data_IF_677379105731
#
_entry.id   IF_677379105731
#
_cell.length_a   1.000
_cell.length_b   1.000
_cell.length_c   1.000
_cell.angle_alpha   90.00
_cell.angle_beta   90.00
_cell.angle_gamma   90.00
#
_symmetry.space_group_name_H-M   'P 1'
#
loop_
_entity.id
_entity.type
_entity.pdbx_description
1 polymer ?
#
# COMPACT_ATOMS: atom_id res chain seq x y z
N UNK A 1 -21.25 16.90 -4.07
CA UNK A 1 -20.41 17.42 -5.36
C UNK A 1 -19.76 16.28 -5.32
N UNK A 2 -19.67 15.90 -6.98
CA UNK A 2 -18.88 15.17 -7.69
C UNK A 2 -17.79 15.11 -8.44
N UNK A 3 -16.50 14.66 -8.13
CA UNK A 3 -15.66 14.05 -8.83
C UNK A 3 -15.46 14.44 -10.18
N UNK A 4 -16.66 13.54 -10.66
CA UNK A 4 -16.67 12.21 -11.46
C UNK A 4 -18.23 12.83 -12.27
N UNK A 5 -18.19 12.80 -13.21
CA UNK A 5 -19.17 13.06 -14.55
C UNK A 5 -19.76 11.73 -14.70
N UNK A 6 -20.74 11.82 -14.01
CA UNK A 6 -22.20 10.45 -14.16
C UNK A 6 -22.14 9.62 -15.99
N UNK A 7 -22.25 10.72 -16.27
CA UNK A 7 -22.80 10.36 -17.77
C UNK A 7 -21.49 10.04 -18.89
N UNK A 8 -20.53 10.34 -18.50
CA UNK A 8 -18.92 9.75 -19.29
C UNK A 8 -18.37 8.52 -18.64
N UNK A 9 -18.68 8.39 -17.00
CA UNK A 9 -19.05 7.25 -16.22
C UNK A 9 -19.67 6.09 -17.09
N UNK A 10 -21.22 6.41 -17.08
CA UNK A 10 -21.88 5.73 -17.57
C UNK A 10 -21.59 4.92 -19.04
N UNK A 11 -21.41 5.85 -20.02
CA UNK A 11 -20.55 5.40 -21.48
C UNK A 11 -19.92 4.93 -21.45
N UNK A 12 -18.85 4.65 -20.32
CA UNK A 12 -17.48 4.05 -20.59
C UNK A 12 -17.94 2.59 -20.04
N UNK A 13 -18.64 2.31 -19.41
CA UNK A 13 -19.27 1.22 -19.20
C UNK A 13 -20.09 0.31 -20.23
N UNK A 14 -21.19 1.39 -20.92
CA UNK A 14 -21.75 1.11 -21.93
C UNK A 14 -20.51 0.26 -23.59
N UNK A 15 -19.93 1.07 -23.37
CA UNK A 15 -19.02 1.02 -24.51
C UNK A 15 -17.69 -0.44 -24.40
N UNK A 16 -17.89 -0.54 -22.96
CA UNK A 16 -17.02 -1.45 -22.44
C UNK A 16 -15.40 -1.16 -22.67
N UNK A 17 -15.56 0.16 -22.46
CA UNK A 17 -14.32 0.64 -22.39
C UNK A 17 -13.92 1.66 -21.36
N UNK A 18 -13.79 1.73 -20.00
CA UNK A 18 -13.14 2.36 -19.14
C UNK A 18 -12.01 2.25 -18.83
N UNK A 19 -11.76 4.23 -18.74
CA UNK A 19 -10.89 4.43 -19.48
C UNK A 19 -10.79 5.70 -17.68
N UNK A 20 -10.11 4.50 -16.66
CA UNK A 20 -9.43 5.16 -15.44
C UNK A 20 -9.04 6.43 -15.41
N UNK A 21 -7.80 6.11 -16.68
CA UNK A 21 -7.33 7.56 -16.55
C UNK A 21 -7.63 8.72 -16.81
N UNK A 22 -8.77 8.99 -17.87
CA UNK A 22 -9.68 9.76 -18.26
C UNK A 22 -10.88 10.58 -17.04
N UNK A 23 -11.26 9.71 -16.36
CA UNK A 23 -11.59 10.07 -15.27
C UNK A 23 -10.51 10.75 -14.06
N UNK A 24 -9.89 9.91 -14.10
CA UNK A 24 -8.99 10.61 -12.42
C UNK A 24 -8.10 11.84 -12.90
N UNK A 25 -7.41 12.25 -14.18
CA UNK A 25 -7.09 13.39 -14.95
C UNK A 25 -8.13 14.42 -14.35
N UNK A 26 -9.28 14.71 -14.41
CA UNK A 26 -10.16 15.77 -14.05
C UNK A 26 -9.88 16.21 -12.49
N UNK A 27 -9.61 15.50 -11.96
CA UNK A 27 -9.23 15.48 -10.47
C UNK A 27 -8.65 16.51 -9.52
N UNK A 28 -8.67 17.93 -9.37
CA UNK A 28 -7.72 18.91 -8.73
C UNK A 28 -7.69 18.82 -6.87
N UNK A 29 -6.36 18.51 -7.05
CA UNK A 29 -6.24 19.21 -6.10
C UNK A 29 -6.59 19.62 -4.81
N UNK A 30 -6.50 21.26 -5.07
CA UNK A 30 -6.83 22.10 -4.40
C UNK A 30 -8.59 21.98 -4.59
N UNK A 31 -9.34 21.16 -5.07
CA UNK A 31 -10.42 21.12 -5.16
C UNK A 31 -11.30 20.05 -3.96
N UNK A 32 -10.16 19.09 -3.85
CA UNK A 32 -10.42 17.78 -2.75
C UNK A 32 -10.28 18.50 -1.63
N UNK A 33 -8.88 19.42 -1.23
CA UNK A 33 -8.53 19.83 -0.40
C UNK A 33 -9.98 21.01 0.39
N UNK A 34 -10.09 21.65 -0.80
CA UNK A 34 -11.42 22.65 -0.30
C UNK A 34 -12.77 21.56 -0.02
N UNK A 35 -12.83 20.95 -0.38
CA UNK A 35 -13.59 20.10 -0.19
C UNK A 35 -13.66 19.44 1.68
N UNK A 36 -13.03 18.54 1.88
CA UNK A 36 -12.06 18.45 2.99
C UNK A 36 -12.11 19.33 4.36
N UNK A 37 -11.62 20.31 3.73
CA UNK A 37 -11.49 21.95 4.75
C UNK A 37 -13.34 22.37 4.87
N UNK A 38 -14.52 22.12 4.07
CA UNK A 38 -15.25 22.05 4.11
C UNK A 38 -16.10 21.16 5.36
N UNK A 39 -16.20 19.98 5.17
CA UNK A 39 -16.43 18.86 6.00
C UNK A 39 -15.96 19.00 7.65
N UNK A 40 -14.41 19.79 7.62
CA UNK A 40 -13.98 19.72 9.01
C UNK A 40 -13.07 18.48 9.32
N UNK A 41 -13.07 17.85 8.14
CA UNK A 41 -12.65 16.62 7.92
C UNK A 41 -10.98 16.73 8.23
N UNK A 42 -10.22 15.48 8.83
CA UNK A 42 -8.81 15.37 9.38
C UNK A 42 -8.11 15.49 7.61
N UNK A 43 -7.11 16.42 7.89
CA UNK A 43 -6.11 16.53 6.72
C UNK A 43 -4.76 15.62 6.36
N UNK A 44 -4.46 14.70 5.53
CA UNK A 44 -2.95 14.45 5.57
C UNK A 44 -2.06 15.98 5.86
N UNK A 45 -1.45 15.55 6.96
CA UNK A 45 -0.20 16.68 7.06
C UNK A 45 0.83 16.41 6.25
N UNK A 46 1.35 17.48 5.71
CA UNK A 46 2.79 17.37 4.74
C UNK A 46 3.80 17.51 5.81
N UNK A 47 4.00 17.60 7.22
CA UNK A 47 4.91 17.52 7.91
C UNK A 47 5.74 16.58 8.05
N UNK A 48 5.89 15.51 6.44
CA UNK A 48 6.91 14.58 6.70
C UNK A 48 7.12 15.13 5.31
N UNK A 49 8.71 14.56 5.17
CA UNK A 49 9.94 14.50 4.00
C UNK A 49 9.52 13.06 3.92
N UNK A 50 9.54 12.68 2.14
CA UNK A 50 9.99 11.55 1.38
C UNK A 50 10.77 11.58 0.58
N UNK A 51 11.85 10.61 1.00
CA UNK A 51 13.20 10.41 0.39
C UNK A 51 13.15 9.11 -0.06
N UNK A 52 13.99 9.09 -1.25
CA UNK A 52 14.58 8.24 -2.38
C UNK A 52 15.79 7.84 -1.67
N UNK A 53 16.28 8.06 -0.80
CA UNK A 53 17.45 7.51 -0.24
C UNK A 53 17.31 6.43 1.17
N UNK A 54 18.11 5.42 0.87
CA UNK A 54 18.13 4.41 1.70
C UNK A 54 18.06 4.75 3.12
N UNK A 55 17.00 4.78 3.81
CA UNK A 55 16.92 4.54 5.55
C UNK A 55 17.25 3.10 5.50
N UNK A 56 18.52 3.30 6.44
CA UNK A 56 18.94 1.78 7.20
C UNK A 56 18.22 1.81 8.46
N UNK A 57 17.60 0.74 8.06
CA UNK A 57 17.10 0.10 9.66
C UNK A 57 18.39 -0.78 10.43
N UNK A 58 18.23 -0.46 11.92
CA UNK A 58 19.23 -0.63 12.65
C UNK A 58 19.69 -2.24 12.81
N UNK A 59 18.93 -3.06 12.27
CA UNK A 59 19.23 -4.45 12.31
C UNK A 59 19.72 -5.01 10.93
N UNK A 60 19.38 -4.47 9.79
CA UNK A 60 19.75 -4.54 8.55
C UNK A 60 21.03 -4.21 8.33
N UNK A 61 21.34 -2.87 8.95
CA UNK A 61 22.85 -1.99 9.09
C UNK A 61 23.86 -2.74 9.93
N UNK A 62 23.74 -3.93 10.46
CA UNK A 62 24.50 -4.57 11.28
C UNK A 62 24.85 -6.19 10.55
N UNK A 63 24.07 -5.97 9.85
CA UNK A 63 24.85 -7.08 9.04
C UNK A 63 25.94 -7.56 8.20
N UNK A 64 26.55 -8.67 7.61
CA UNK A 64 28.38 -8.66 7.08
C UNK A 64 27.11 -8.15 6.01
N UNK A 65 28.23 -7.57 5.02
CA UNK A 65 28.01 -7.00 3.45
C UNK A 65 27.92 -8.26 2.56
N UNK A 66 28.55 -9.23 2.63
CA UNK A 66 28.01 -10.53 1.95
C UNK A 66 26.51 -11.08 2.41
N UNK A 67 26.31 -10.85 3.91
CA UNK A 67 24.18 -11.08 3.76
C UNK A 67 23.58 -10.22 3.05
N UNK A 68 23.92 -8.53 3.25
CA UNK A 68 23.28 -7.50 2.37
C UNK A 68 23.43 -7.82 0.89
N UNK A 69 24.34 -8.77 0.08
CA UNK A 69 24.40 -8.51 -1.08
C UNK A 69 23.69 -9.49 -1.88
N UNK A 70 23.84 -10.54 -0.67
CA UNK A 70 22.43 -11.69 -0.94
C UNK A 70 20.97 -10.80 -1.09
N UNK A 71 20.68 -10.09 -0.02
CA UNK A 71 19.52 -10.38 0.48
C UNK A 71 18.96 -8.97 -0.89
N UNK A 72 20.02 -8.20 -1.16
CA UNK A 72 20.08 -7.43 -2.13
C UNK A 72 19.41 -7.87 -3.37
N UNK A 73 20.46 -8.96 -4.13
CA UNK A 73 20.12 -9.66 -5.15
C UNK A 73 18.37 -10.41 -5.19
N UNK A 74 18.04 -10.96 -4.02
CA UNK A 74 16.85 -11.63 -3.70
C UNK A 74 15.15 -10.48 -4.15
N UNK A 75 16.05 -8.98 -3.49
CA UNK A 75 15.19 -7.67 -3.65
C UNK A 75 14.92 -7.50 -5.35
N UNK A 76 16.54 -7.90 -6.18
CA UNK A 76 16.45 -7.53 -7.32
C UNK A 76 15.65 -8.26 -8.63
N UNK A 77 15.31 -9.77 -7.68
CA UNK A 77 15.20 -10.66 -8.69
C UNK A 77 13.76 -10.84 -8.36
N UNK A 78 13.28 -10.58 -7.56
CA UNK A 78 11.56 -10.56 -7.09
C UNK A 78 10.64 -9.34 -8.51
N UNK A 79 11.45 -8.22 -8.74
CA UNK A 79 11.07 -7.06 -9.53
C UNK A 79 10.93 -7.54 -11.08
N UNK A 80 11.41 -9.14 -11.31
CA UNK A 80 11.43 -9.85 -12.43
C UNK A 80 10.29 -11.53 -12.45
N UNK A 81 9.58 -11.33 -13.63
CA UNK A 81 9.17 -12.66 -13.89
C UNK A 81 10.03 -13.76 -13.25
N UNK A 82 9.55 -14.86 -12.43
CA UNK A 82 10.30 -15.93 -11.85
C UNK A 82 9.75 -17.13 -12.05
N UNK A 83 10.66 -18.12 -12.12
CA UNK A 83 10.24 -19.76 -12.16
C UNK A 83 9.68 -20.22 -11.22
N UNK A 84 9.51 -21.34 -10.72
CA UNK A 84 8.82 -22.10 -9.24
C UNK A 84 9.95 -22.46 -8.75
N UNK A 85 11.38 -23.17 -8.93
CA UNK A 85 12.52 -23.65 -8.59
C UNK A 85 13.53 -22.81 -8.43
N UNK A 86 13.46 -21.08 -9.36
CA UNK A 86 14.44 -20.36 -8.47
C UNK A 86 13.91 -19.89 -7.08
N UNK A 87 12.43 -19.40 -7.53
CA UNK A 87 11.65 -19.10 -6.46
C UNK A 87 12.03 -20.02 -4.77
N UNK A 88 11.91 -21.53 -5.20
CA UNK A 88 12.13 -21.91 -3.56
C UNK A 88 13.62 -22.06 -3.69
N UNK A 89 14.60 -22.17 -4.39
CA UNK A 89 15.78 -22.04 -3.71
C UNK A 89 16.24 -20.26 -2.80
N UNK A 90 14.94 -19.58 -3.50
CA UNK A 90 15.19 -18.16 -2.65
C UNK A 90 14.55 -18.26 -1.32
N UNK A 91 13.65 -19.15 -1.34
CA UNK A 91 12.94 -19.71 0.19
C UNK A 91 13.52 -20.15 1.23
N UNK A 92 14.37 -21.23 0.41
CA UNK A 92 15.96 -21.78 1.66
C UNK A 92 16.59 -20.72 1.76
N UNK A 93 16.95 -19.99 0.97
CA UNK A 93 18.02 -18.82 1.35
C UNK A 93 17.52 -18.13 2.77
N UNK A 94 16.01 -17.82 2.47
CA UNK A 94 15.78 -16.58 3.36
C UNK A 94 15.37 -17.26 4.30
N UNK A 95 14.81 -18.45 4.63
CA UNK A 95 14.90 -19.27 5.91
C UNK A 95 15.70 -19.69 6.70
N UNK A 96 17.03 -19.90 5.92
CA UNK A 96 18.94 -20.16 6.38
C UNK A 96 18.68 -18.29 7.17
N UNK A 97 18.69 -17.25 6.23
CA UNK A 97 18.66 -16.04 6.74
C UNK A 97 17.90 -15.53 8.14
N UNK A 98 16.84 -16.27 8.06
CA UNK A 98 15.94 -15.97 8.78
C UNK A 98 16.39 -16.46 10.58
N UNK A 99 16.63 -17.78 10.01
CA UNK A 99 17.51 -18.71 11.38
C UNK A 99 18.69 -18.06 12.10
N UNK A 100 19.24 -17.38 11.26
CA UNK A 100 21.03 -17.11 11.69
C UNK A 100 20.47 -15.50 12.07
N UNK A 101 19.82 -14.68 11.57
CA UNK A 101 19.31 -13.07 11.58
C UNK A 101 17.92 -12.81 12.18
N UNK A 102 17.17 -13.40 13.25
CA UNK A 102 15.88 -13.93 13.48
C UNK A 102 15.44 -12.41 13.63
N UNK A 103 16.51 -10.96 13.86
CA UNK A 103 15.13 -9.96 14.01
C UNK A 103 15.81 -8.76 13.35
N UNK A 104 15.89 -9.42 11.74
CA UNK A 104 16.10 -8.77 10.84
C UNK A 104 14.74 -8.70 9.80
N UNK A 105 13.86 -7.27 10.37
CA UNK A 105 12.81 -7.38 9.34
C UNK A 105 12.09 -7.60 8.17
N UNK A 106 13.61 -7.44 7.13
CA UNK A 106 13.36 -7.26 5.82
C UNK A 106 13.48 -8.50 5.34
N UNK A 107 14.01 -9.52 6.30
CA UNK A 107 13.90 -11.27 5.89
C UNK A 107 11.98 -11.82 5.94
N UNK A 108 11.79 -11.39 6.83
CA UNK A 108 10.23 -11.78 6.92
C UNK A 108 9.53 -11.03 5.70
N UNK A 109 10.06 -9.59 5.31
CA UNK A 109 9.27 -8.94 4.25
C UNK A 109 9.21 -9.80 3.08
N UNK A 110 10.41 -9.77 2.93
CA UNK A 110 10.83 -11.01 1.17
C UNK A 110 10.40 -12.94 1.55
N UNK A 111 9.72 -12.98 2.49
CA UNK A 111 8.93 -14.35 2.78
C UNK A 111 7.99 -14.14 2.58
N UNK A 112 7.07 -12.98 3.09
CA UNK A 112 5.73 -12.99 2.98
C UNK A 112 5.62 -12.61 1.27
N UNK A 113 6.83 -11.93 0.46
CA UNK A 113 6.74 -11.41 -0.76
C UNK A 113 6.91 -12.82 -1.56
N UNK A 114 7.94 -13.41 -1.20
CA UNK A 114 7.99 -14.74 -2.24
C UNK A 114 6.79 -15.45 -1.72
N UNK A 115 6.10 -15.50 -0.64
CA UNK A 115 4.62 -16.57 -0.90
C UNK A 115 3.63 -16.36 -1.29
N UNK A 116 3.58 -14.76 -1.15
CA UNK A 116 2.36 -13.49 -2.24
C UNK A 116 2.75 -14.25 -3.89
N UNK A 117 3.96 -14.31 -4.06
CA UNK A 117 4.08 -14.64 -5.47
C UNK A 117 3.75 -16.06 -6.24
N UNK A 118 3.97 -17.04 -4.89
CA UNK A 118 3.45 -18.22 -5.17
C UNK A 118 1.90 -18.61 -5.21
N UNK A 119 1.24 -17.63 -4.37
CA UNK A 119 0.12 -17.64 -3.77
C UNK A 119 -0.14 -18.60 -2.73
N UNK A 120 1.03 -18.48 -1.79
CA UNK A 120 0.35 -19.50 -0.76
C UNK A 120 0.27 -18.77 0.14
N UNK A 121 -1.20 -18.49 0.53
CA UNK A 121 -1.89 -17.47 1.23
C UNK A 121 -1.73 -18.38 3.03
N UNK A 122 -1.44 -19.22 3.28
CA UNK A 122 -1.45 -19.77 4.66
C UNK A 122 0.01 -19.35 5.28
N UNK A 123 1.34 -19.74 4.51
CA UNK A 123 2.44 -19.25 5.00
C UNK A 123 2.64 -17.75 4.95
N UNK A 124 1.92 -17.33 3.49
CA UNK A 124 2.09 -15.79 3.48
C UNK A 124 1.30 -15.01 5.14
N UNK A 125 0.05 -15.29 5.26
CA UNK A 125 -0.50 -15.14 6.35
C UNK A 125 0.39 -15.13 7.88
N UNK A 126 0.58 -16.51 7.92
CA UNK A 126 1.34 -17.21 8.96
C UNK A 126 2.57 -15.90 9.18
N UNK A 127 3.48 -15.52 8.15
CA UNK A 127 4.42 -14.87 8.37
C UNK A 127 4.24 -13.75 8.51
N UNK A 128 2.66 -12.51 8.30
CA UNK A 128 2.64 -11.78 8.54
C UNK A 128 2.42 -11.75 9.93
N UNK A 129 2.15 -12.35 10.65
CA UNK A 129 1.36 -12.24 12.19
C UNK A 129 2.39 -12.41 12.58
N UNK A 130 3.27 -13.40 12.86
CA UNK A 130 5.12 -13.27 12.77
C UNK A 130 5.70 -12.40 12.69
N UNK A 131 5.99 -11.53 11.92
CA UNK A 131 6.01 -10.53 11.67
C UNK A 131 5.88 -9.32 12.45
N UNK A 132 4.26 -9.07 12.11
CA UNK A 132 3.52 -8.37 13.18
C UNK A 132 3.99 -7.97 14.51
N UNK A 133 3.72 -9.48 15.37
CA UNK A 133 4.25 -9.36 16.56
C UNK A 133 5.70 -9.38 16.99
N UNK A 134 6.29 -10.26 16.30
CA UNK A 134 7.60 -9.57 16.23
C UNK A 134 8.39 -8.40 16.18
N UNK A 135 8.21 -7.10 15.20
CA UNK A 135 8.20 -6.05 14.58
C UNK A 135 7.44 -5.39 14.57
N UNK A 136 7.01 -4.73 15.86
CA UNK A 136 5.39 -3.78 16.04
C UNK A 136 5.53 -2.73 15.17
N UNK A 137 7.01 -1.77 15.57
CA UNK A 137 6.93 -0.97 14.53
C UNK A 137 7.12 -0.57 13.33
N UNK A 138 7.77 -2.21 12.63
CA UNK A 138 7.95 -2.24 11.50
C UNK A 138 6.97 -1.78 10.64
N UNK A 139 6.58 -0.99 9.50
CA UNK A 139 5.76 -0.56 8.69
C UNK A 139 4.88 -1.47 7.71
N UNK A 140 5.98 -2.47 7.20
CA UNK A 140 5.86 -3.38 5.93
C UNK A 140 4.88 -4.53 6.82
N UNK A 141 5.40 -4.40 8.04
CA UNK A 141 5.00 -5.71 8.72
C UNK A 141 3.22 -5.00 9.08
N UNK A 142 3.09 -4.02 9.34
CA UNK A 142 1.81 -3.49 8.98
C UNK A 142 1.05 -3.60 7.90
N UNK A 143 1.44 -2.91 7.04
CA UNK A 143 1.13 -2.47 6.13
C UNK A 143 0.80 -4.01 5.27
N UNK A 144 1.40 -5.20 5.52
CA UNK A 144 0.88 -6.34 5.06
C UNK A 144 -0.32 -6.79 5.22
N UNK A 145 -0.42 -7.06 6.54
CA UNK A 145 -1.49 -7.41 7.23
C UNK A 145 -2.60 -6.33 6.74
N UNK A 146 -2.50 -5.18 6.57
CA UNK A 146 -3.72 -4.55 6.06
C UNK A 146 -4.02 -4.67 4.60
N UNK A 147 -2.74 -5.37 3.77
CA UNK A 147 -3.33 -5.55 2.07
C UNK A 147 -4.17 -6.83 2.48
N UNK A 148 -3.35 -7.76 3.23
CA UNK A 148 -4.08 -9.16 3.63
C UNK A 148 -5.64 -9.31 3.77
N UNK A 149 -6.15 -8.08 4.24
CA UNK A 149 -7.02 -7.76 5.01
C UNK A 149 -7.79 -7.18 3.83
N UNK A 150 -7.47 -5.64 3.34
CA UNK A 150 -7.97 -5.93 1.78
C UNK A 150 -8.54 -6.89 0.96
N UNK A 151 -7.82 -7.94 0.57
CA UNK A 151 -7.85 -8.94 -0.17
C UNK A 151 -8.80 -9.74 0.56
N UNK A 152 -8.73 -10.13 1.73
CA UNK A 152 -9.82 -11.17 2.06
C UNK A 152 -11.04 -10.74 2.41
N UNK A 153 -11.33 -9.26 2.00
CA UNK A 153 -12.62 -8.81 2.63
C UNK A 153 -12.78 -8.60 4.33
N UNK A 154 -11.61 -8.33 4.82
CA UNK A 154 -11.97 -7.72 6.10
C UNK A 154 -11.36 -6.30 6.85
N UNK A 155 -12.02 -5.73 5.92
CA UNK A 155 -11.27 -4.22 6.06
C UNK A 155 -11.86 -3.59 7.26
N UNK A 156 -12.68 -4.14 7.99
CA UNK A 156 -13.00 -3.67 9.11
C UNK A 156 -12.11 -3.58 10.33
N UNK A 157 -10.99 -5.01 9.76
CA UNK A 157 -10.02 -4.90 10.94
C UNK A 157 -8.64 -4.02 10.57
N UNK A 158 -8.45 -3.65 9.93
CA UNK A 158 -7.90 -2.21 9.49
C UNK A 158 -6.90 -1.68 10.47
N UNK A 159 -8.03 -0.49 10.97
CA UNK A 159 -7.87 0.60 12.05
C UNK A 159 -7.16 -0.28 13.56
N UNK A 160 -7.57 -1.42 13.35
CA UNK A 160 -6.83 -1.92 14.95
C UNK A 160 -5.27 -2.51 14.91
N UNK A 161 -5.31 -2.59 13.53
CA UNK A 161 -3.61 -2.99 13.30
C UNK A 161 -2.97 -1.59 13.36
N UNK A 162 -3.66 -0.61 12.98
CA UNK A 162 -2.94 1.24 12.37
C UNK A 162 -3.25 1.24 14.27
N UNK A 163 -3.31 0.46 14.99
CA UNK A 163 -4.00 1.13 16.39
C UNK A 163 -5.19 2.77 16.05
N UNK A 164 -5.69 2.57 15.30
CA UNK A 164 -6.76 3.91 14.40
C UNK A 164 -5.90 5.04 13.85
N UNK A 165 -4.11 4.86 13.66
CA UNK A 165 -3.98 5.76 13.44
C UNK A 165 -3.34 5.90 11.96
N UNK A 166 -4.23 6.73 11.23
CA UNK A 166 -4.43 6.61 9.67
C UNK A 166 -3.68 7.49 8.51
N UNK A 167 -2.54 8.36 9.22
CA UNK A 167 -1.30 8.47 9.04
C UNK A 167 0.07 8.05 9.05
N UNK A 168 1.09 8.05 8.38
CA UNK A 168 2.06 7.40 8.16
C UNK A 168 3.11 8.17 9.35
N UNK A 169 2.93 8.48 10.19
CA UNK A 169 3.56 9.87 11.13
C UNK A 169 2.92 9.36 12.39
N UNK A 170 1.90 8.95 12.63
CA UNK A 170 1.38 8.97 13.78
C UNK A 170 1.05 7.46 13.92
N UNK A 171 1.48 6.47 12.72
CA UNK A 171 1.59 4.99 12.86
C UNK A 171 3.12 4.50 13.52
N UNK A 172 4.12 5.37 12.74
CA UNK A 172 5.51 4.86 12.55
C UNK A 172 6.19 6.19 13.07
N UNK A 173 6.34 6.71 14.10
CA UNK A 173 6.84 8.48 14.64
C UNK A 173 8.06 8.10 14.55
N UNK A 174 8.44 9.01 13.58
CA UNK A 174 10.00 9.24 13.42
C UNK A 174 10.41 10.61 13.95
N UNK A 175 11.89 10.94 14.65
CA UNK A 175 11.98 11.75 15.17
C UNK A 175 12.15 13.18 13.97
N UNK A 176 12.89 12.47 12.74
CA UNK A 176 13.26 13.25 11.80
C UNK A 176 11.55 13.72 10.44
N UNK A 177 10.83 12.62 10.80
CA UNK A 177 9.54 12.69 9.97
C UNK A 177 10.17 12.47 8.70
N UNK A 178 11.14 11.88 8.05
CA UNK A 178 11.65 11.26 6.88
C UNK A 178 11.20 9.86 6.46
N UNK A 179 10.26 9.67 5.72
CA UNK A 179 10.16 8.45 5.55
C UNK A 179 10.68 8.00 3.90
N UNK A 180 10.75 6.59 3.50
CA UNK A 180 11.28 6.33 2.43
C UNK A 180 10.25 5.99 1.34
N UNK A 181 9.88 6.44 0.07
CA UNK A 181 8.93 6.54 -0.86
C UNK A 181 8.49 5.26 -1.06
N UNK A 182 9.10 4.13 -1.04
CA UNK A 182 8.26 3.03 -0.80
C UNK A 182 7.26 2.49 0.39
N UNK A 183 7.68 3.44 1.59
CA UNK A 183 7.08 2.97 3.22
C UNK A 183 5.46 3.68 2.52
N UNK A 184 5.75 5.36 2.25
CA UNK A 184 4.56 6.15 1.88
C UNK A 184 3.58 5.54 0.82
N UNK A 185 4.82 5.27 -0.09
CA UNK A 185 3.29 4.26 -1.52
C UNK A 185 2.86 3.01 -1.01
N UNK A 186 3.46 2.31 -0.03
CA UNK A 186 2.91 1.06 0.38
C UNK A 186 1.79 1.59 1.25
N UNK A 187 1.89 2.49 2.63
CA UNK A 187 0.77 2.58 3.23
C UNK A 187 -0.33 3.07 2.83
N UNK A 188 0.23 4.67 1.83
CA UNK A 188 -1.25 5.29 1.50
C UNK A 188 -1.56 4.77 0.20
N UNK A 189 -1.19 3.41 -0.46
CA UNK A 189 -2.20 2.70 -1.17
C UNK A 189 -3.06 1.56 -0.22
N UNK A 190 -2.85 1.36 0.76
CA UNK A 190 -3.56 0.62 1.76
C UNK A 190 -4.48 1.66 2.26
N UNK A 191 -4.23 2.74 2.75
CA UNK A 191 -5.14 3.60 3.31
C UNK A 191 -6.22 4.09 2.17
N UNK A 192 -5.93 4.73 1.17
CA UNK A 192 -6.67 4.93 0.02
C UNK A 192 -7.97 3.74 -0.17
N UNK A 193 -7.65 3.01 -0.46
CA UNK A 193 -8.43 1.83 -0.49
C UNK A 193 -9.27 1.40 0.45
N UNK A 194 -8.74 1.39 1.70
CA UNK A 194 -9.39 1.57 3.18
C UNK A 194 -10.70 2.93 3.12
N UNK A 195 -10.34 3.78 2.85
CA UNK A 195 -10.98 4.72 2.60
C UNK A 195 -11.99 5.11 1.72
N UNK A 196 -11.72 4.32 0.67
CA UNK A 196 -13.07 4.17 -0.79
C UNK A 196 -13.99 2.77 0.05
N UNK A 197 -13.51 2.12 0.82
CA UNK A 197 -14.37 1.08 1.40
C UNK A 197 -15.32 1.89 2.64
N UNK A 198 -14.88 2.86 3.41
CA UNK A 198 -15.69 3.43 4.01
C UNK A 198 -16.25 4.52 3.47
N UNK A 199 -16.36 4.62 2.03
CA UNK A 199 -16.64 5.44 1.42
C UNK A 199 -16.21 7.37 1.36
N UNK A 200 -15.23 7.70 2.43
CA UNK A 200 -14.64 8.20 2.58
C UNK A 200 -14.06 9.12 1.28
N UNK A 201 -14.45 9.47 -0.17
CA UNK A 201 -13.46 9.45 -1.49
C UNK A 201 -12.81 10.55 -1.32
N UNK A 202 -13.54 11.70 -0.48
CA UNK A 202 -12.71 12.73 -0.39
C UNK A 202 -11.20 12.49 -0.07
N UNK A 203 -10.61 11.76 1.20
CA UNK A 203 -9.73 10.89 2.00
C UNK A 203 -8.76 10.05 0.75
N UNK A 204 -9.65 9.62 -0.26
CA UNK A 204 -9.35 8.10 -1.07
C UNK A 204 -8.75 8.67 -1.87
N UNK A 205 -9.08 10.02 -2.40
CA UNK A 205 -8.62 11.16 -3.57
C UNK A 205 -6.99 11.66 -2.84
N UNK A 206 -7.43 12.13 -1.89
CA UNK A 206 -6.19 12.81 -1.22
C UNK A 206 -5.08 11.92 -1.18
N UNK A 207 -5.34 10.32 -1.05
CA UNK A 207 -4.15 9.34 -0.60
C UNK A 207 -3.94 9.47 -2.15
N UNK A 208 -4.45 9.18 -3.30
CA UNK A 208 -4.50 8.92 -4.87
C UNK A 208 -3.40 10.11 -5.01
N UNK A 209 -3.75 11.07 -5.15
CA UNK A 209 -3.00 12.56 -5.88
C UNK A 209 -1.52 12.47 -4.69
N UNK A 210 -1.28 11.97 -3.78
CA UNK A 210 -0.16 11.60 -3.00
C UNK A 210 0.73 10.68 -3.51
N UNK A 211 -0.10 9.34 -4.11
CA UNK A 211 0.52 8.66 -4.86
C UNK A 211 1.16 8.85 -6.48
N UNK A 212 0.03 9.79 -6.99
CA UNK A 212 0.41 10.33 -8.18
C UNK A 212 1.88 11.28 -8.02
N UNK A 213 2.37 12.36 -7.65
CA UNK A 213 2.84 13.04 -7.19
C UNK A 213 4.39 11.97 -6.39
N UNK A 214 4.10 10.96 -5.92
CA UNK A 214 5.46 10.54 -5.91
C UNK A 214 5.77 9.35 -7.44
N UNK A 215 4.58 9.10 -8.08
CA UNK A 215 4.99 8.03 -8.78
C UNK A 215 3.65 7.93 -10.21
N UNK A 216 3.65 8.59 -10.77
CA UNK A 216 1.81 8.53 -11.66
C UNK A 216 1.47 7.29 -11.95
N UNK A 217 2.60 6.42 -12.77
CA UNK A 217 3.08 5.11 -13.28
C UNK A 217 2.88 3.80 -12.56
N UNK A 218 3.20 3.87 -11.35
CA UNK A 218 3.14 2.97 -10.11
C UNK A 218 2.16 2.29 -9.85
N UNK A 219 2.21 0.46 -10.14
CA UNK A 219 0.99 0.04 -10.30
C UNK A 219 0.18 0.13 -8.97
N UNK A 220 0.46 0.57 -7.91
CA UNK A 220 -0.40 0.46 -6.60
C UNK A 220 -0.77 2.32 -6.72
N UNK A 221 -0.17 2.71 -7.26
CA UNK A 221 -1.44 4.37 -8.06
C UNK A 221 -2.08 3.63 -8.85
N UNK A 222 -2.00 3.04 -9.76
CA UNK A 222 -2.87 2.57 -10.82
C UNK A 222 -3.60 1.78 -9.84
N UNK A 223 -3.92 1.27 -9.21
CA UNK A 223 -4.50 -0.04 -8.14
C UNK A 223 -5.94 1.13 -7.67
N UNK A 224 -5.14 1.54 -7.09
CA UNK A 224 -6.19 3.03 -6.03
C UNK A 224 -6.68 3.99 -6.92
N UNK A 225 -6.32 4.36 -7.98
CA UNK A 225 -7.51 5.03 -8.52
C UNK A 225 -8.32 3.95 -9.40
N UNK A 226 -8.14 2.78 -9.94
CA UNK A 226 -8.86 1.35 -10.50
C UNK A 226 -10.49 1.63 -9.24
N UNK A 227 -9.96 1.41 -7.91
CA UNK A 227 -10.80 1.21 -6.41
C UNK A 227 -11.69 2.35 -6.81
N UNK A 228 -11.01 3.75 -6.84
CA UNK A 228 -11.96 5.13 -6.76
C UNK A 228 -12.84 5.46 -7.68
N UNK A 229 -12.80 4.81 -8.76
CA UNK A 229 -13.41 4.80 -9.84
C UNK A 229 -14.40 3.97 -10.27
N UNK A 230 -13.92 2.54 -9.60
CA UNK A 230 -15.10 1.07 -9.65
C UNK A 230 -16.40 1.93 -8.38
N UNK A 231 -15.73 2.29 -7.37
CA UNK A 231 -16.70 2.37 -6.27
C UNK A 231 -17.67 3.36 -6.49
N UNK A 232 -17.33 4.54 -7.22
CA UNK A 232 -18.05 5.83 -7.87
C UNK A 232 -19.18 5.17 -9.08
N UNK A 233 -18.53 4.09 -9.85
CA UNK A 233 -19.45 3.06 -10.98
C UNK A 233 -20.43 2.62 -10.18
N UNK A 234 -20.22 2.18 -8.56
CA UNK A 234 -21.20 1.02 -8.30
C UNK A 234 -22.05 2.31 -7.76
N UNK A 235 -21.71 3.26 -6.76
CA UNK A 235 -22.69 4.39 -6.10
C UNK A 235 -23.75 4.94 -7.36
N UNK A 236 -23.15 5.41 -8.43
CA UNK A 236 -24.07 5.33 -9.93
C UNK A 236 -25.33 4.55 -10.10
N UNK A 237 -24.97 3.15 -10.07
CA UNK A 237 -26.41 2.40 -9.97
C UNK A 237 -27.28 2.08 -8.96
N UNK A 238 -26.31 1.84 -7.19
CA UNK A 238 -26.89 1.85 -6.27
C UNK A 238 -27.95 3.02 -5.98
N UNK A 239 -27.33 4.28 -6.66
CA UNK A 239 -29.02 5.73 -6.80
C UNK A 239 -30.10 5.40 -7.76
N UNK A 240 -29.82 4.26 -8.91
CA UNK A 240 -31.06 4.62 -9.58
C UNK A 240 -31.66 2.96 -9.35
N UNK A 241 -31.12 2.57 -8.57
CA UNK A 241 -32.08 1.44 -8.12
C UNK A 241 -33.24 2.06 -6.85
N UNK A 242 -33.36 3.03 -6.71
CA UNK A 242 -33.87 3.33 -5.52
C UNK A 242 -34.84 5.14 -6.17
#
# INVERSE_FOLDING_TARGET
>A
MRYFDSYDLIQDVVTHNIEFDKHLKRIRKEEVIKNLMKKKATMLNNDFIITNETIKEENFAKLPQTVKDKINKIVSAFKKPMNKNLMENYLKILSELKKNYPDVPVIYNLLTSAYTLLRDEERQYRTIIETRDKFPNYLFGKTALCEYYLQNHKEDKIPDVLDNKLEIYFCVPRASNIYHVSEVRSFYSVIGRYYVFKNMIDHALLCYLLLKEIDEYHPLTELLGKYIVLHELTNIFKRRKK
#
